data_IF_963540025684
#
_entry.id   IF_963540025684
#
_cell.length_a   1.000
_cell.length_b   1.000
_cell.length_c   1.000
_cell.angle_alpha   90.00
_cell.angle_beta   90.00
_cell.angle_gamma   90.00
#
_symmetry.space_group_name_H-M   'P 1'
#
loop_
_entity.id
_entity.type
_entity.pdbx_description
1 polymer ?
#
# COMPACT_ATOMS: atom_id res chain seq x y z
N UNK A 1 10.30 -12.91 28.56
CA UNK A 1 8.99 -12.03 28.36
C UNK A 1 9.72 -10.86 27.01
N UNK A 2 8.99 -11.29 26.22
CA UNK A 2 9.97 -10.21 24.81
C UNK A 2 9.34 -8.55 24.76
N UNK A 3 9.43 -7.75 24.98
CA UNK A 3 9.14 -6.65 25.20
C UNK A 3 8.56 -5.90 23.71
N UNK A 4 7.31 -5.38 23.89
CA UNK A 4 6.78 -5.00 22.49
C UNK A 4 7.54 -4.47 21.37
N UNK A 5 8.48 -3.53 22.26
CA UNK A 5 9.36 -2.05 21.42
C UNK A 5 10.39 -3.46 21.19
N UNK A 6 11.16 -4.25 21.35
CA UNK A 6 11.77 -5.28 20.81
C UNK A 6 11.36 -6.28 19.43
N UNK A 7 9.78 -6.32 19.88
CA UNK A 7 9.31 -6.81 18.69
C UNK A 7 9.32 -6.37 17.62
N UNK A 8 8.92 -4.97 18.04
CA UNK A 8 8.54 -3.44 16.86
C UNK A 8 9.83 -3.55 16.17
N UNK A 9 11.23 -2.97 16.83
CA UNK A 9 12.10 -2.97 16.34
C UNK A 9 12.93 -4.00 15.42
N UNK A 10 12.36 -5.36 15.40
CA UNK A 10 12.60 -6.45 14.91
C UNK A 10 12.19 -6.19 13.43
N UNK A 11 10.48 -5.86 13.71
CA UNK A 11 9.59 -5.51 12.24
C UNK A 11 10.25 -4.71 11.43
N UNK A 12 10.57 -3.20 12.15
CA UNK A 12 11.52 -2.95 11.28
C UNK A 12 12.49 -3.07 10.47
N UNK A 13 13.35 -3.73 11.03
CA UNK A 13 14.65 -4.41 10.77
C UNK A 13 14.46 -4.93 9.50
N UNK A 14 13.23 -6.08 9.55
CA UNK A 14 12.87 -6.78 8.45
C UNK A 14 12.36 -5.32 7.23
N UNK A 15 11.35 -4.86 7.90
CA UNK A 15 10.98 -3.65 6.45
C UNK A 15 12.24 -3.21 5.73
N UNK A 16 13.02 -2.71 6.47
CA UNK A 16 14.53 -2.21 6.42
C UNK A 16 15.54 -3.00 5.69
N UNK A 17 15.11 -4.17 5.97
CA UNK A 17 16.34 -5.20 5.47
C UNK A 17 17.76 -5.04 5.88
N UNK A 18 17.62 -4.54 6.94
CA UNK A 18 18.37 -4.51 8.26
C UNK A 18 18.82 -5.61 9.25
N UNK A 19 19.97 -5.93 10.08
CA UNK A 19 19.90 -6.67 10.97
C UNK A 19 20.58 -5.94 12.38
N UNK A 20 21.44 -5.31 11.96
CA UNK A 20 21.50 -4.03 13.44
C UNK A 20 20.84 -2.77 13.69
N UNK A 21 21.45 -2.39 14.74
CA UNK A 21 20.44 -1.28 15.31
C UNK A 21 20.74 -0.11 14.88
N UNK A 22 22.56 -0.27 14.11
CA UNK A 22 23.10 0.95 13.67
C UNK A 22 23.04 0.97 12.30
N UNK A 23 22.64 -0.45 11.78
CA UNK A 23 22.01 0.10 9.79
C UNK A 23 20.78 0.30 10.34
N UNK A 24 19.63 0.33 11.19
CA UNK A 24 18.57 0.86 11.16
C UNK A 24 18.05 2.02 11.44
N UNK A 25 19.03 2.74 12.32
CA UNK A 25 18.99 3.90 12.37
C UNK A 25 19.27 4.77 11.51
N UNK A 26 20.40 4.34 10.44
CA UNK A 26 21.16 4.81 9.24
C UNK A 26 19.75 5.09 7.99
N UNK A 27 19.09 3.58 8.27
CA UNK A 27 18.14 3.10 6.94
C UNK A 27 16.91 4.45 7.56
N UNK A 28 16.57 4.56 8.86
CA UNK A 28 15.42 5.11 9.30
C UNK A 28 15.77 7.03 9.40
N UNK A 29 16.95 7.18 8.91
CA UNK A 29 17.61 8.31 9.34
C UNK A 29 17.59 9.18 10.40
N UNK A 30 17.83 8.69 11.43
CA UNK A 30 17.84 9.03 12.88
C UNK A 30 18.89 8.22 13.44
N UNK A 31 19.80 8.88 14.72
CA UNK A 31 20.59 8.66 15.64
C UNK A 31 20.59 7.27 16.32
N UNK A 32 22.00 6.76 16.50
CA UNK A 32 21.75 4.94 16.71
C UNK A 32 20.91 5.09 18.53
N UNK A 33 21.60 6.34 19.27
CA UNK A 33 20.96 6.75 20.24
C UNK A 33 18.85 7.07 20.38
N UNK A 34 18.69 7.61 19.28
CA UNK A 34 17.23 7.04 19.41
C UNK A 34 16.60 5.81 19.54
N UNK A 35 16.75 4.82 18.68
CA UNK A 35 16.44 3.40 19.08
C UNK A 35 16.84 2.81 20.45
N UNK A 36 17.75 3.01 21.10
CA UNK A 36 18.25 2.96 22.05
C UNK A 36 16.89 3.76 23.57
N UNK A 37 16.61 5.07 23.04
CA UNK A 37 15.94 5.76 23.60
C UNK A 37 14.13 5.10 23.69
N UNK A 38 14.21 4.58 22.95
CA UNK A 38 13.13 4.01 22.47
C UNK A 38 12.51 2.63 23.21
N UNK A 39 13.74 1.85 23.36
CA UNK A 39 13.63 0.68 23.64
C UNK A 39 13.57 1.06 25.57
N UNK A 40 14.29 2.38 26.17
CA UNK A 40 14.41 2.77 27.56
C UNK A 40 12.89 3.54 27.87
N UNK A 41 11.99 3.90 26.71
CA UNK A 41 10.40 4.16 27.17
C UNK A 41 9.80 3.33 26.82
N UNK A 42 9.85 2.22 25.84
CA UNK A 42 8.62 1.19 25.42
C UNK A 42 7.88 2.09 24.82
N UNK A 43 8.47 3.13 23.94
CA UNK A 43 7.59 4.09 22.68
C UNK A 43 8.46 4.25 21.61
N UNK A 44 7.44 4.90 21.13
CA UNK A 44 8.11 5.62 19.78
C UNK A 44 7.79 6.79 19.32
N UNK A 45 8.02 8.23 19.14
CA UNK A 45 7.55 9.37 18.60
C UNK A 45 6.13 9.18 17.60
N UNK A 46 5.08 9.87 18.11
CA UNK A 46 3.73 9.57 17.30
C UNK A 46 4.01 9.98 15.99
N UNK A 47 4.71 10.73 15.67
CA UNK A 47 5.09 11.79 14.47
C UNK A 47 6.23 10.37 13.70
N UNK A 48 6.76 9.92 14.10
CA UNK A 48 7.88 9.01 13.44
C UNK A 48 7.16 7.65 12.90
N UNK A 49 6.16 7.48 14.07
CA UNK A 49 5.29 6.77 13.85
C UNK A 49 4.33 6.41 11.66
N UNK A 50 3.87 7.51 12.27
CA UNK A 50 3.11 8.07 11.20
C UNK A 50 3.99 7.87 9.46
N UNK A 51 5.47 8.66 9.78
CA UNK A 51 6.30 8.81 8.88
C UNK A 51 6.53 7.67 8.42
N UNK A 52 6.82 6.02 9.83
CA UNK A 52 7.30 5.22 9.14
C UNK A 52 5.82 4.58 8.17
N UNK A 53 5.11 4.01 8.69
CA UNK A 53 3.44 4.33 7.88
C UNK A 53 3.28 4.36 6.61
N UNK A 54 3.42 5.47 6.04
CA UNK A 54 3.46 6.42 5.42
C UNK A 54 4.48 5.68 4.49
N UNK A 55 5.82 5.65 4.48
CA UNK A 55 6.80 4.69 4.18
C UNK A 55 7.11 3.89 3.94
N UNK A 56 6.36 2.23 4.47
CA UNK A 56 6.89 1.08 4.95
C UNK A 56 5.87 0.69 5.09
N UNK A 57 4.23 0.65 4.94
CA UNK A 57 2.72 0.52 5.12
C UNK A 57 2.51 -0.35 6.31
N UNK A 58 1.30 -0.55 6.90
CA UNK A 58 0.59 -0.85 7.78
C UNK A 58 1.28 -1.72 8.26
N UNK A 59 2.73 -2.50 8.28
CA UNK A 59 3.26 -3.62 8.86
C UNK A 59 4.55 -2.29 9.83
N UNK A 60 4.19 -1.36 9.35
CA UNK A 60 5.66 -0.26 10.39
C UNK A 60 4.46 0.28 11.56
N UNK A 61 3.38 -0.26 11.45
CA UNK A 61 2.46 0.31 12.54
C UNK A 61 2.84 -0.65 14.03
N UNK A 62 2.92 0.78 15.22
CA UNK A 62 3.60 0.65 16.33
C UNK A 62 2.52 -0.73 17.09
N UNK A 63 1.22 -0.43 17.20
CA UNK A 63 0.12 -1.23 17.86
C UNK A 63 -1.06 -1.51 16.17
N UNK A 64 -1.81 -2.47 16.78
CA UNK A 64 -2.74 -2.87 16.16
C UNK A 64 -3.69 -1.91 15.65
N UNK A 65 -4.17 -0.71 16.70
CA UNK A 65 -5.08 0.00 16.43
C UNK A 65 -4.42 0.84 15.40
N UNK A 66 -3.67 1.07 15.36
CA UNK A 66 -2.87 2.22 14.21
C UNK A 66 -2.71 1.47 12.72
N UNK A 67 -2.00 0.17 13.07
CA UNK A 67 -2.17 -1.27 12.05
C UNK A 67 -3.29 -0.84 11.09
N UNK A 68 -4.44 -1.00 11.49
CA UNK A 68 -5.99 -1.04 11.39
C UNK A 68 -6.08 -0.10 10.48
N UNK A 69 -6.27 0.98 11.09
CA UNK A 69 -6.69 2.50 10.03
C UNK A 69 -5.61 2.40 9.47
N UNK A 70 -4.48 2.26 9.03
CA UNK A 70 -3.58 2.29 8.29
C UNK A 70 -4.11 1.05 6.87
N UNK A 71 -3.98 0.23 7.43
CA UNK A 71 -4.46 -1.22 6.80
C UNK A 71 -5.93 -0.12 5.27
N UNK A 72 -6.73 0.27 6.27
CA UNK A 72 -8.41 0.93 6.21
C UNK A 72 -8.01 1.94 5.03
N UNK A 73 -6.62 2.71 5.36
CA UNK A 73 -6.25 3.30 4.40
C UNK A 73 -5.88 3.69 3.06
N UNK A 74 -4.70 2.57 2.81
CA UNK A 74 -4.58 1.78 1.94
C UNK A 74 -5.61 1.04 0.99
N UNK A 75 -6.55 0.17 1.64
CA UNK A 75 -7.42 -0.82 1.14
C UNK A 75 -8.36 0.54 0.69
N UNK A 76 -8.62 1.57 0.87
CA UNK A 76 -9.63 2.70 0.53
C UNK A 76 -9.25 3.42 -0.95
N UNK A 77 -8.01 3.52 -0.76
CA UNK A 77 -7.29 3.70 -2.26
C UNK A 77 -6.77 2.79 -3.36
N UNK A 78 -6.60 1.57 -2.86
CA UNK A 78 -7.14 0.16 -3.87
C UNK A 78 -8.64 0.15 -4.45
N UNK A 79 -9.53 0.37 -3.39
CA UNK A 79 -10.85 0.14 -3.91
C UNK A 79 -11.30 1.50 -4.94
N UNK A 80 -10.67 2.32 -4.72
CA UNK A 80 -11.26 3.51 -5.42
C UNK A 80 -10.66 3.56 -6.81
N UNK A 81 -9.12 3.34 -7.16
CA UNK A 81 -8.67 2.83 -8.36
C UNK A 81 -9.41 1.65 -9.18
N UNK A 82 -9.79 0.77 -7.91
CA UNK A 82 -10.43 -0.50 -8.84
C UNK A 82 -11.37 0.48 -9.42
N UNK A 83 -12.48 0.53 -8.13
CA UNK A 83 -13.88 1.03 -8.91
C UNK A 83 -14.00 2.39 -10.29
N UNK A 84 -12.77 2.97 -10.57
CA UNK A 84 -12.58 3.66 -11.49
C UNK A 84 -12.30 2.97 -12.89
N UNK A 85 -11.22 1.96 -12.43
CA UNK A 85 -11.00 0.83 -13.68
C UNK A 85 -12.53 0.14 -13.84
N UNK A 86 -12.97 -0.06 -13.18
CA UNK A 86 -14.88 -0.57 -13.28
C UNK A 86 -15.58 0.07 -14.54
N UNK A 87 -15.55 1.59 -13.73
CA UNK A 87 -16.14 2.84 -14.57
C UNK A 87 -15.63 2.76 -16.16
N UNK A 88 -14.33 2.73 -16.32
CA UNK A 88 -13.54 2.85 -17.76
C UNK A 88 -13.68 1.79 -18.43
N UNK A 89 -13.71 -0.01 -17.85
CA UNK A 89 -14.84 -0.71 -18.58
C UNK A 89 -15.38 -1.56 -18.66
N UNK A 90 -16.65 -1.35 -18.13
CA UNK A 90 -17.95 -1.78 -17.27
C UNK A 90 -18.55 -1.65 -18.82
N UNK A 91 -18.67 -1.06 -19.69
CA UNK A 91 -19.50 -1.19 -21.14
C UNK A 91 -18.67 -2.36 -21.67
N UNK A 92 -17.79 -2.74 -21.51
CA UNK A 92 -16.92 -4.35 -22.47
C UNK A 92 -17.13 -5.53 -21.48
N UNK A 93 -16.92 -5.34 -19.67
CA UNK A 93 -17.31 -6.17 -19.22
C UNK A 93 -18.87 -6.35 -17.92
N UNK A 94 -19.73 -5.68 -18.71
CA UNK A 94 -21.09 -5.08 -17.72
C UNK A 94 -21.25 -6.38 -17.07
N UNK A 95 -20.97 -6.82 -15.50
CA UNK A 95 -21.52 -8.27 -14.91
C UNK A 95 -23.21 -7.99 -15.04
N UNK A 96 -23.91 -6.89 -15.25
CA UNK A 96 -25.69 -7.09 -15.48
C UNK A 96 -26.01 -8.08 -16.64
N UNK A 97 -25.48 -8.10 -18.11
CA UNK A 97 -25.12 -8.80 -19.35
C UNK A 97 -25.01 -9.98 -18.96
N UNK A 98 -23.41 -10.25 -17.97
CA UNK A 98 -23.42 -11.96 -17.88
C UNK A 98 -22.71 -11.99 -16.44
N UNK A 99 -23.32 -12.40 -15.50
CA UNK A 99 -23.05 -12.95 -14.18
C UNK A 99 -21.78 -13.08 -13.54
N UNK A 100 -21.26 -14.02 -15.17
CA UNK A 100 -20.05 -14.68 -14.34
C UNK A 100 -18.65 -13.54 -14.63
N UNK A 101 -18.69 -12.24 -14.96
CA UNK A 101 -17.72 -11.31 -15.11
C UNK A 101 -17.87 -10.87 -13.60
N UNK A 102 -18.59 -11.29 -12.79
CA UNK A 102 -18.71 -10.27 -11.41
C UNK A 102 -17.32 -11.44 -10.79
N UNK A 103 -17.05 -12.31 -11.44
CA UNK A 103 -15.69 -13.44 -10.83
C UNK A 103 -14.54 -12.75 -11.84
N UNK A 104 -14.76 -12.86 -13.35
CA UNK A 104 -13.47 -12.02 -13.69
C UNK A 104 -13.40 -10.63 -13.26
N UNK A 105 -13.80 -9.87 -12.54
CA UNK A 105 -13.81 -8.56 -11.80
C UNK A 105 -12.84 -9.06 -10.63
N UNK A 106 -13.61 -10.07 -9.67
CA UNK A 106 -13.08 -10.44 -8.93
C UNK A 106 -11.59 -10.85 -8.38
N UNK A 107 -11.26 -11.89 -9.70
CA UNK A 107 -9.86 -12.30 -9.68
C UNK A 107 -8.76 -11.11 -10.36
N UNK A 108 -9.65 -10.38 -11.42
CA UNK A 108 -8.31 -8.98 -11.41
C UNK A 108 -8.51 -8.25 -10.35
N UNK A 109 -9.35 -8.38 -9.29
CA UNK A 109 -8.96 -7.47 -8.43
C UNK A 109 -7.88 -7.88 -7.42
N UNK A 110 -8.17 -9.07 -7.09
CA UNK A 110 -6.97 -10.30 -6.45
C UNK A 110 -5.39 -10.21 -7.33
N UNK A 111 -5.52 -10.25 -8.30
CA UNK A 111 -4.64 -10.40 -8.94
C UNK A 111 -3.71 -8.58 -8.88
N UNK A 112 -4.24 -7.57 -8.70
CA UNK A 112 -3.88 -6.36 -8.92
C UNK A 112 -3.61 -6.00 -7.27
N UNK A 113 -4.44 -6.24 -6.61
CA UNK A 113 -4.00 -6.07 -5.05
C UNK A 113 -2.97 -5.49 -4.37
N UNK A 114 -2.10 -6.67 -4.66
CA UNK A 114 -0.61 -6.55 -4.31
C UNK A 114 -0.03 -5.68 -5.44
N UNK A 115 -0.03 -4.93 -6.28
CA UNK A 115 0.70 -3.83 -7.62
C UNK A 115 -0.11 -3.02 -7.17
N UNK A 116 -1.17 -2.76 -6.95
CA UNK A 116 -1.82 -1.46 -6.45
C UNK A 116 -0.68 -0.93 -4.66
N UNK A 117 -0.98 -2.15 -4.09
CA UNK A 117 -0.25 -1.70 -2.70
C UNK A 117 0.90 -1.38 -2.70
N UNK A 118 1.96 -2.04 -3.89
CA UNK A 118 3.04 -1.40 -4.00
C UNK A 118 3.00 -0.27 -4.27
N UNK A 119 2.29 0.60 -5.42
CA UNK A 119 2.62 1.28 -5.93
C UNK A 119 1.69 2.81 -4.77
N UNK A 120 0.58 2.80 -4.09
CA UNK A 120 0.35 3.57 -3.14
C UNK A 120 1.70 3.89 -2.06
N UNK A 121 2.49 2.38 -1.96
CA UNK A 121 4.00 3.07 -1.25
C UNK A 121 4.62 3.64 -1.58
N UNK A 122 5.15 3.12 -3.33
CA UNK A 122 6.10 4.10 -3.58
C UNK A 122 6.00 5.52 -4.49
N UNK A 123 4.44 6.07 -4.79
CA UNK A 123 4.22 7.19 -4.70
C UNK A 123 4.50 7.61 -3.84
N UNK A 124 4.14 7.20 -2.34
CA UNK A 124 4.81 8.32 -0.98
C UNK A 124 3.52 8.37 -1.02
N UNK A 125 3.04 9.33 0.20
CA UNK A 125 2.15 9.73 0.33
C UNK A 125 2.43 11.14 0.04
N UNK A 126 1.85 11.63 -1.48
CA UNK A 126 1.89 12.61 -1.83
C UNK A 126 1.05 14.16 -1.46
N UNK A 127 1.69 14.78 -0.61
CA UNK A 127 0.65 15.22 0.00
C UNK A 127 1.54 16.26 0.82
N UNK A 128 2.80 16.79 0.95
CA UNK A 128 3.69 17.95 1.87
C UNK A 128 2.59 18.94 2.02
N UNK A 129 1.82 19.89 1.34
CA UNK A 129 1.40 20.62 1.70
C UNK A 129 0.58 21.00 2.93
N UNK A 130 -0.05 20.00 3.64
CA UNK A 130 -0.98 19.40 4.85
C UNK A 130 -0.88 18.85 5.91
N UNK A 131 0.31 17.63 5.42
CA UNK A 131 0.07 16.55 6.63
C UNK A 131 -0.83 15.44 6.40
N UNK A 132 -2.35 16.17 5.32
CA UNK A 132 -3.26 15.18 5.54
C UNK A 132 -2.99 14.05 4.11
N UNK A 133 -3.05 12.87 4.42
CA UNK A 133 -3.37 11.46 3.51
C UNK A 133 -4.56 11.85 2.71
N UNK A 134 -4.11 12.85 1.53
CA UNK A 134 -5.66 12.48 0.60
C UNK A 134 -5.46 11.53 -0.62
N UNK A 135 -6.12 10.42 0.18
CA UNK A 135 -6.90 8.92 -0.38
C UNK A 135 -7.42 9.18 -2.18
N UNK A 136 -7.73 10.37 -2.70
CA UNK A 136 -8.00 10.84 -3.87
C UNK A 136 -7.41 11.21 -4.36
N UNK A 137 -6.49 12.28 -3.93
CA UNK A 137 -5.25 12.45 -4.44
C UNK A 137 -4.25 11.08 -5.10
N UNK A 138 -3.93 10.29 -4.11
CA UNK A 138 -3.06 9.23 -4.64
C UNK A 138 -3.72 8.51 -5.97
N UNK A 139 -5.18 8.22 -5.05
CA UNK A 139 -6.04 7.25 -6.35
C UNK A 139 -5.56 8.05 -7.92
N UNK A 140 -5.77 9.29 -7.62
CA UNK A 140 -5.74 9.59 -9.11
C UNK A 140 -4.52 9.96 -9.77
N UNK A 141 -3.22 9.73 -8.94
CA UNK A 141 -1.84 9.76 -8.95
C UNK A 141 -1.94 8.33 -10.14
N UNK A 142 -2.59 7.24 -9.26
CA UNK A 142 -2.17 5.88 -9.75
C UNK A 142 -3.10 5.76 -10.88
N UNK A 143 -4.23 6.09 -11.21
CA UNK A 143 -4.75 6.11 -12.38
C UNK A 143 -4.01 6.51 -13.56
N UNK A 144 -3.63 8.25 -13.05
CA UNK A 144 -2.93 8.39 -14.41
C UNK A 144 -1.59 7.29 -14.93
N UNK A 145 -0.95 7.00 -13.80
CA UNK A 145 -0.12 5.88 -14.36
C UNK A 145 -0.36 4.48 -14.82
N UNK A 146 -1.33 4.09 -14.66
CA UNK A 146 -2.37 3.26 -15.64
C UNK A 146 -2.31 3.68 -17.02
N UNK A 147 -3.00 4.94 -17.16
CA UNK A 147 -3.53 5.65 -18.38
C UNK A 147 -2.30 5.73 -19.43
N UNK A 148 -1.23 6.13 -18.71
CA UNK A 148 0.07 6.66 -19.57
C UNK A 148 0.63 5.80 -20.16
N UNK A 149 0.66 4.27 -19.04
CA UNK A 149 1.19 3.45 -19.38
C UNK A 149 2.83 2.98 -19.15
N UNK A 150 2.80 4.24 -18.01
CA UNK A 150 3.89 3.69 -17.14
C UNK A 150 4.14 2.54 -16.36
N UNK A 151 2.37 2.12 -15.92
CA UNK A 151 2.28 0.52 -15.56
C UNK A 151 1.56 -0.53 -16.29
N UNK A 152 2.93 -0.70 -16.97
CA UNK A 152 2.96 -1.73 -18.09
C UNK A 152 2.25 -2.90 -17.26
N UNK A 153 2.47 -3.43 -16.66
CA UNK A 153 2.59 -4.85 -15.85
C UNK A 153 0.93 -4.66 -15.31
N UNK A 154 0.52 -3.14 -14.64
CA UNK A 154 -1.01 -3.54 -14.02
C UNK A 154 -2.22 -3.11 -15.26
N UNK A 155 -1.95 -2.41 -16.63
CA UNK A 155 -2.66 -2.03 -17.59
C UNK A 155 -2.42 -3.58 -18.43
N UNK A 156 -1.83 -4.24 -18.41
CA UNK A 156 -1.44 -5.52 -19.53
C UNK A 156 -1.93 -6.98 -18.71
N UNK A 157 -1.30 -7.03 -17.08
CA UNK A 157 -2.39 -7.78 -16.46
C UNK A 157 -3.84 -7.69 -15.82
N UNK A 158 -4.67 -6.48 -16.41
CA UNK A 158 -5.84 -6.51 -16.23
C UNK A 158 -6.67 -6.59 -17.34
N UNK A 159 -5.79 -5.98 -18.61
CA UNK A 159 -6.25 -6.69 -19.92
C UNK A 159 -6.82 -7.79 -20.59
N UNK A 160 -5.19 -8.27 -19.88
CA UNK A 160 -4.78 -9.94 -20.37
C UNK A 160 -5.88 -11.00 -19.58
N UNK A 161 -6.00 -10.51 -18.26
CA UNK A 161 -7.27 -11.28 -17.51
C UNK A 161 -8.61 -11.45 -18.17
N UNK A 162 -9.53 -9.84 -18.46
CA UNK A 162 -10.58 -9.53 -18.92
C UNK A 162 -10.28 -10.06 -20.32
N UNK A 163 -9.76 -10.26 -20.73
CA UNK A 163 -9.37 -10.71 -22.30
C UNK A 163 -9.53 -12.30 -22.65
N UNK A 164 -8.74 -12.81 -21.54
CA UNK A 164 -9.13 -14.50 -21.66
C UNK A 164 -9.97 -14.87 -20.93
N UNK A 165 -10.78 -14.23 -20.30
CA UNK A 165 -12.30 -14.58 -20.15
C UNK A 165 -12.86 -14.31 -21.21
N UNK A 166 -12.97 -13.86 -22.30
CA UNK A 166 -13.78 -13.89 -23.20
C UNK A 166 -13.80 -15.00 -23.84
N UNK A 167 -12.68 -15.90 -23.63
CA UNK A 167 -12.38 -17.26 -23.95
C UNK A 167 -11.82 -16.98 -25.61
N UNK A 168 -11.65 -18.20 -26.21
CA UNK A 168 -11.67 -17.88 -27.88
C UNK A 168 -12.23 -17.98 -28.66
N UNK A 169 -12.84 -17.13 -29.72
CA UNK A 169 -13.60 -16.85 -30.31
C UNK A 169 -14.38 -17.64 -31.00
#
# INVERSE_FOLDING_TARGET
>A
MTKRIDVYISTLKRLTRTETDTALASALGVAKQTISSWRRRETVPWRLQYELIDKYGPEAAFNNEINYVATQREKQVILHVFLALYDIHKDRFDPSKDPRRYNDWAQAFLNFEYQLERLIREAGFVGEENGLFDRVAIADAILKKIESGELEDATHSFDVFLHDSEGPQ
#
